data_IF_768251734989
#
_entry.id   IF_768251734989
#
_cell.length_a   1.000
_cell.length_b   1.000
_cell.length_c   1.000
_cell.angle_alpha   90.00
_cell.angle_beta   90.00
_cell.angle_gamma   90.00
#
_symmetry.space_group_name_H-M   'P 1'
#
loop_
_entity.id
_entity.type
_entity.pdbx_description
1 polymer ?
#
# COMPACT_ATOMS: atom_id res chain seq x y z
N UNK A 1 45.91 -19.09 -1.88
CA UNK A 1 47.46 -18.47 -2.24
C UNK A 1 47.50 -17.15 -2.25
N UNK A 2 48.76 -16.20 -1.69
CA UNK A 2 48.68 -15.32 -1.26
C UNK A 2 47.93 -14.12 -2.65
N UNK A 3 47.50 -13.04 -2.04
CA UNK A 3 46.55 -12.66 -2.95
C UNK A 3 47.35 -11.26 -3.57
N UNK A 4 48.36 -11.51 -4.08
CA UNK A 4 49.86 -10.79 -4.66
C UNK A 4 50.37 -9.97 -3.70
N UNK A 5 50.47 -10.83 -2.67
CA UNK A 5 51.21 -10.02 -1.27
C UNK A 5 52.47 -10.46 -0.75
N UNK A 6 53.44 -10.67 -0.54
CA UNK A 6 54.52 -11.18 -0.22
C UNK A 6 55.70 -10.84 -1.41
N UNK A 7 56.79 -11.63 -0.76
CA UNK A 7 58.09 -11.74 -1.83
C UNK A 7 57.88 -12.69 -2.42
N UNK A 8 57.88 -13.05 -3.86
CA UNK A 8 58.29 -13.71 -4.76
C UNK A 8 58.71 -14.82 -4.79
N UNK A 9 59.96 -14.97 -3.85
CA UNK A 9 60.65 -16.04 -3.19
C UNK A 9 61.59 -15.51 -1.47
N UNK A 10 61.69 -16.25 -0.83
CA UNK A 10 62.41 -15.95 0.51
C UNK A 10 64.05 -16.16 0.31
N UNK A 11 64.36 -16.39 -1.30
CA UNK A 11 66.07 -16.30 -1.05
C UNK A 11 66.74 -14.96 -1.41
N UNK A 12 67.38 -14.71 -0.40
CA UNK A 12 68.35 -13.13 -0.42
C UNK A 12 67.85 -12.28 0.51
N UNK A 13 66.15 -12.60 0.96
CA UNK A 13 65.58 -11.65 1.90
C UNK A 13 65.94 -11.50 3.08
N UNK A 14 66.99 -12.48 3.38
CA UNK A 14 67.41 -12.46 5.26
C UNK A 14 66.32 -13.25 5.99
N UNK A 15 64.84 -13.86 4.96
CA UNK A 15 64.15 -13.83 6.29
C UNK A 15 63.26 -14.90 6.24
N UNK A 16 62.56 -15.23 6.84
CA UNK A 16 61.37 -16.95 6.37
C UNK A 16 60.85 -17.38 5.26
N UNK A 17 60.47 -15.80 4.62
CA UNK A 17 58.99 -15.04 3.94
C UNK A 17 57.76 -15.52 4.09
N UNK A 18 57.51 -15.45 5.64
CA UNK A 18 56.40 -16.04 6.41
C UNK A 18 55.57 -14.24 5.82
N UNK A 19 54.22 -14.38 5.98
CA UNK A 19 53.20 -13.20 5.75
C UNK A 19 52.24 -13.32 6.39
N UNK A 20 52.69 -12.56 7.36
CA UNK A 20 50.77 -12.36 8.35
C UNK A 20 50.13 -11.34 7.52
N UNK A 21 48.54 -11.55 7.87
CA UNK A 21 47.76 -10.61 7.56
C UNK A 21 47.91 -9.43 8.43
N UNK A 22 47.34 -8.26 8.42
CA UNK A 22 47.53 -7.40 9.36
C UNK A 22 46.41 -7.31 9.67
N UNK A 23 46.26 -7.28 11.24
CA UNK A 23 45.07 -7.83 12.39
C UNK A 23 44.46 -5.94 12.30
N UNK A 24 44.91 -5.41 12.01
CA UNK A 24 44.31 -3.85 11.88
C UNK A 24 43.88 -3.39 10.72
N UNK A 25 43.63 -4.40 9.60
CA UNK A 25 43.37 -3.47 8.33
C UNK A 25 41.66 -3.89 8.78
N UNK A 26 40.99 -2.95 8.79
CA UNK A 26 39.93 -3.02 8.79
C UNK A 26 39.29 -2.76 7.05
N UNK A 27 38.88 -4.04 6.51
CA UNK A 27 37.92 -4.12 5.26
C UNK A 27 36.76 -3.03 5.04
N UNK A 28 36.61 -2.26 3.88
CA UNK A 28 36.25 -1.21 3.54
C UNK A 28 34.55 -2.27 4.00
N UNK A 29 33.53 -2.42 4.68
CA UNK A 29 31.97 -2.76 4.80
C UNK A 29 31.73 -2.37 3.58
N UNK A 30 31.15 -3.38 2.14
CA UNK A 30 30.03 -3.17 1.37
C UNK A 30 28.96 -2.90 2.19
N UNK A 31 28.71 -1.57 2.46
CA UNK A 31 27.78 -0.48 2.85
C UNK A 31 26.65 -0.73 1.39
N UNK A 32 26.35 -1.84 1.49
CA UNK A 32 24.66 -1.55 0.69
C UNK A 32 24.19 -0.55 0.72
N UNK A 33 24.15 0.50 -0.45
CA UNK A 33 23.55 2.04 0.17
C UNK A 33 22.21 2.06 0.58
N UNK A 34 22.63 3.27 1.44
CA UNK A 34 21.32 3.24 2.63
C UNK A 34 19.77 3.44 2.31
N UNK A 35 19.71 3.27 0.70
CA UNK A 35 18.58 3.79 0.26
C UNK A 35 18.63 2.13 -0.89
N UNK A 36 16.80 1.88 -1.19
CA UNK A 36 16.47 0.90 -2.28
C UNK A 36 16.92 1.60 -3.27
N UNK A 37 17.40 0.88 -4.19
CA UNK A 37 17.59 1.51 -5.76
C UNK A 37 16.86 1.13 -6.72
N UNK A 38 15.68 0.73 -6.25
CA UNK A 38 14.26 0.64 -6.80
C UNK A 38 13.82 1.65 -6.84
N UNK A 39 13.65 2.62 -7.97
CA UNK A 39 12.78 3.80 -8.12
C UNK A 39 11.70 3.64 -7.61
N UNK A 40 11.12 2.30 -7.96
CA UNK A 40 9.39 1.92 -7.76
C UNK A 40 9.05 1.45 -6.16
N UNK A 41 10.09 1.64 -5.68
CA UNK A 41 9.97 1.39 -3.86
C UNK A 41 10.00 2.82 -3.04
N UNK A 42 10.23 3.88 -4.30
CA UNK A 42 9.96 5.05 -3.28
C UNK A 42 8.93 5.80 -3.83
N UNK A 43 8.04 5.22 -4.67
CA UNK A 43 6.27 5.28 -5.26
C UNK A 43 5.84 5.38 -3.27
N UNK A 44 4.92 6.44 -3.78
CA UNK A 44 4.02 6.57 -2.67
C UNK A 44 2.47 5.47 -2.84
N UNK A 45 3.03 4.33 -2.22
CA UNK A 45 1.56 3.19 -2.21
C UNK A 45 0.51 3.55 -1.21
N UNK A 46 -1.01 3.54 -1.35
CA UNK A 46 -1.90 3.64 -0.59
C UNK A 46 -1.65 2.66 0.44
N UNK A 47 -1.77 2.65 1.65
CA UNK A 47 -1.75 1.76 2.47
C UNK A 47 -3.61 1.15 2.38
N UNK A 48 -3.56 -0.36 2.09
CA UNK A 48 -5.24 -0.87 1.44
C UNK A 48 -5.66 -1.25 2.85
N UNK A 49 -6.90 -1.00 2.82
CA UNK A 49 -7.54 -1.71 4.09
C UNK A 49 -7.69 -2.82 3.98
N UNK A 50 -7.52 -3.97 5.25
CA UNK A 50 -7.42 -5.30 5.06
C UNK A 50 -9.20 -5.51 5.01
N UNK A 51 -9.59 -6.34 3.74
CA UNK A 51 -10.72 -7.40 3.90
C UNK A 51 -11.05 -8.15 5.20
N UNK A 52 -10.35 -9.00 5.71
CA UNK A 52 -10.21 -9.73 6.46
C UNK A 52 -10.85 -9.22 7.76
N UNK A 53 -9.95 -7.82 8.69
CA UNK A 53 -10.70 -6.87 9.55
C UNK A 53 -11.58 -6.14 9.57
N UNK A 54 -11.96 -6.15 8.12
CA UNK A 54 -13.02 -5.39 8.13
C UNK A 54 -14.55 -5.98 8.32
N UNK A 55 -14.42 -7.51 7.72
CA UNK A 55 -15.00 -8.49 8.18
C UNK A 55 -15.34 -8.96 9.29
N UNK A 56 -14.60 -8.68 10.24
CA UNK A 56 -14.38 -9.49 11.43
C UNK A 56 -15.29 -7.79 12.33
N UNK A 57 -14.65 -7.18 11.75
CA UNK A 57 -15.15 -5.81 12.66
C UNK A 57 -16.90 -5.69 12.27
N UNK A 58 -17.62 -5.99 11.14
CA UNK A 58 -18.84 -6.01 10.82
C UNK A 58 -19.73 -7.35 11.56
N UNK A 59 -18.81 -8.47 11.68
CA UNK A 59 -19.40 -9.52 12.57
C UNK A 59 -19.76 -9.32 14.04
N UNK A 60 -18.82 -8.41 14.44
CA UNK A 60 -18.31 -8.23 15.80
C UNK A 60 -19.56 -7.02 16.43
N UNK A 61 -19.83 -6.09 15.23
CA UNK A 61 -20.95 -5.63 15.48
C UNK A 61 -22.64 -6.41 15.84
N UNK A 62 -22.27 -7.16 14.90
CA UNK A 62 -23.73 -8.29 15.02
C UNK A 62 -23.75 -8.84 16.49
N UNK A 63 -22.14 -9.82 17.10
CA UNK A 63 -22.04 -10.24 18.14
C UNK A 63 -22.64 -9.21 19.30
N UNK A 64 -21.84 -8.03 18.88
CA UNK A 64 -21.84 -6.87 20.24
C UNK A 64 -23.95 -6.46 20.76
N UNK A 65 -24.51 -6.64 19.53
CA UNK A 65 -26.05 -6.06 19.90
C UNK A 65 -26.96 -7.74 20.19
N UNK A 66 -26.03 -8.73 19.64
CA UNK A 66 -26.94 -9.78 20.73
C UNK A 66 -26.48 -9.96 22.40
N UNK A 67 -25.41 -9.63 22.30
CA UNK A 67 -24.41 -9.13 23.62
C UNK A 67 -25.79 -8.65 24.22
N UNK A 68 -25.91 -7.41 24.20
CA UNK A 68 -26.93 -6.54 24.39
C UNK A 68 -28.43 -6.78 24.77
N UNK A 69 -28.63 -7.84 23.73
CA UNK A 69 -29.74 -8.50 23.78
C UNK A 69 -29.89 -9.23 25.53
N UNK A 70 -28.63 -10.01 25.30
CA UNK A 70 -28.85 -11.35 26.41
C UNK A 70 -28.70 -10.30 27.26
N UNK A 71 -27.97 -9.79 27.64
CA UNK A 71 -27.83 -8.88 29.35
C UNK A 71 -28.60 -8.36 29.55
N UNK A 72 -29.95 -7.76 28.49
CA UNK A 72 -30.94 -6.93 28.71
C UNK A 72 -32.08 -8.27 29.28
N UNK A 73 -31.95 -9.35 28.43
CA UNK A 73 -32.71 -10.42 29.21
C UNK A 73 -32.54 -11.04 30.78
N UNK A 74 -31.65 -11.38 30.83
CA UNK A 74 -30.67 -12.08 31.68
C UNK A 74 -31.15 -10.89 33.24
N UNK A 75 -31.23 -9.67 32.60
CA UNK A 75 -31.62 -8.89 33.85
C UNK A 75 -32.97 -8.81 34.35
N UNK A 76 -34.07 -9.34 33.13
CA UNK A 76 -34.94 -9.79 32.55
C UNK A 76 -35.78 -10.81 33.41
N UNK A 77 -35.01 -11.74 34.08
CA UNK A 77 -35.00 -12.81 34.54
C UNK A 77 -35.51 -13.81 33.85
N UNK A 78 -35.32 -13.78 32.91
CA UNK A 78 -35.95 -14.89 31.57
C UNK A 78 -35.40 -16.31 31.68
N UNK A 79 -35.99 -17.09 31.35
CA UNK A 79 -35.48 -18.90 31.06
C UNK A 79 -34.55 -18.74 30.19
N UNK A 80 -33.18 -19.45 30.34
CA UNK A 80 -32.02 -19.52 29.92
C UNK A 80 -32.38 -19.92 28.48
N UNK A 81 -33.46 -20.94 28.11
CA UNK A 81 -33.66 -21.42 26.85
C UNK A 81 -34.33 -20.68 25.64
N UNK A 82 -35.54 -19.76 26.68
CA UNK A 82 -35.88 -18.60 25.71
C UNK A 82 -35.01 -17.42 25.52
N UNK A 83 -33.81 -17.31 26.19
CA UNK A 83 -32.60 -16.63 25.90
C UNK A 83 -31.54 -16.66 24.81
N UNK A 84 -31.45 -18.09 25.02
CA UNK A 84 -30.61 -18.47 23.57
C UNK A 84 -31.79 -18.56 22.30
N UNK A 85 -32.98 -18.74 22.52
CA UNK A 85 -33.52 -18.40 20.93
C UNK A 85 -33.81 -17.27 20.19
N UNK A 86 -34.32 -16.17 21.40
CA UNK A 86 -34.07 -15.01 20.92
C UNK A 86 -32.96 -14.30 20.45
N UNK A 87 -31.57 -14.92 21.11
CA UNK A 87 -30.50 -14.06 20.86
C UNK A 87 -30.33 -14.61 19.36
N UNK A 88 -30.71 -15.84 19.02
CA UNK A 88 -30.38 -17.13 17.91
C UNK A 88 -31.30 -16.03 16.52
N UNK A 89 -32.42 -16.24 17.10
CA UNK A 89 -33.39 -15.23 15.93
C UNK A 89 -32.69 -13.87 15.61
N UNK A 90 -32.34 -13.31 16.56
CA UNK A 90 -31.88 -12.19 16.11
C UNK A 90 -30.51 -12.06 15.49
N UNK A 91 -29.46 -12.66 15.72
CA UNK A 91 -28.13 -12.97 15.10
C UNK A 91 -28.75 -13.69 14.14
N UNK A 92 -29.60 -14.74 13.31
CA UNK A 92 -29.99 -14.53 12.33
C UNK A 92 -30.56 -13.50 11.27
N UNK A 93 -31.64 -12.42 11.61
CA UNK A 93 -32.02 -11.70 11.64
C UNK A 93 -30.82 -10.45 10.84
N UNK A 94 -30.04 -9.97 11.77
CA UNK A 94 -28.84 -9.45 11.94
C UNK A 94 -27.67 -9.67 10.60
N UNK A 95 -27.73 -11.14 10.62
CA UNK A 95 -26.82 -11.66 9.89
C UNK A 95 -27.44 -11.63 8.07
N UNK A 96 -28.07 -11.91 7.97
CA UNK A 96 -29.11 -11.55 6.68
C UNK A 96 -29.33 -10.17 6.46
N UNK A 97 -29.38 -8.99 7.39
CA UNK A 97 -29.28 -7.75 7.03
C UNK A 97 -28.01 -7.48 6.65
N UNK A 98 -26.97 -7.79 7.20
CA UNK A 98 -25.94 -7.17 6.95
C UNK A 98 -25.76 -8.00 5.47
N UNK A 99 -25.70 -9.10 5.04
CA UNK A 99 -25.94 -9.67 3.74
C UNK A 99 -26.34 -9.03 2.37
N UNK A 100 -27.82 -8.68 3.04
CA UNK A 100 -28.79 -7.80 1.78
C UNK A 100 -28.11 -6.53 1.47
N UNK A 101 -27.16 -6.30 2.03
CA UNK A 101 -26.38 -4.55 2.04
C UNK A 101 -27.02 -3.58 2.16
N UNK A 102 -28.62 -3.75 2.92
CA UNK A 102 -29.37 -2.70 3.93
C UNK A 102 -28.78 -1.83 4.52
N UNK A 103 -27.58 -1.67 4.67
CA UNK A 103 -26.70 -0.80 6.42
C UNK A 103 -28.09 0.50 5.95
N UNK A 104 -28.79 0.40 6.73
CA UNK A 104 -29.42 1.37 7.64
C UNK A 104 -28.56 2.80 7.45
N UNK A 105 -29.30 3.32 6.65
CA UNK A 105 -28.75 5.38 6.86
C UNK A 105 -28.49 6.14 8.45
N UNK A 106 -28.24 4.73 9.34
CA UNK A 106 -27.82 5.65 10.39
C UNK A 106 -26.77 6.84 10.88
N UNK A 107 -27.27 8.15 11.79
CA UNK A 107 -25.99 8.95 12.00
C UNK A 107 -24.94 8.52 11.68
N UNK A 108 -23.80 8.91 10.45
CA UNK A 108 -22.50 8.50 10.69
C UNK A 108 -21.16 8.87 12.06
N UNK A 109 -21.35 7.79 12.80
CA UNK A 109 -20.54 7.68 13.74
C UNK A 109 -19.04 7.94 13.65
N UNK A 110 -18.35 9.28 14.69
CA UNK A 110 -17.00 9.21 14.17
C UNK A 110 -16.35 8.07 14.25
N UNK A 111 -14.98 7.81 13.43
CA UNK A 111 -14.08 6.73 13.47
C UNK A 111 -13.33 7.08 14.78
N UNK A 112 -13.36 5.65 15.68
CA UNK A 112 -12.16 5.40 16.76
C UNK A 112 -10.74 5.81 16.13
N UNK A 113 -9.81 6.30 16.94
CA UNK A 113 -8.54 6.24 16.63
C UNK A 113 -7.86 4.99 16.41
N UNK A 114 -8.41 4.00 16.60
CA UNK A 114 -8.12 2.34 15.73
C UNK A 114 -8.58 2.08 15.26
N UNK A 115 -10.05 2.36 14.72
CA UNK A 115 -10.52 1.92 13.23
C UNK A 115 -9.38 2.31 11.81
N UNK A 116 -8.20 1.78 12.11
CA UNK A 116 -7.43 2.35 10.66
C UNK A 116 -7.98 1.85 9.82
N UNK A 117 -8.52 0.72 9.30
CA UNK A 117 -9.08 -0.11 8.67
C UNK A 117 -10.33 0.93 7.60
N UNK A 118 -11.17 0.77 9.10
CA UNK A 118 -12.27 1.84 8.37
C UNK A 118 -11.94 2.97 7.73
N UNK A 119 -11.35 3.77 8.59
CA UNK A 119 -10.61 4.95 8.12
C UNK A 119 -10.16 4.96 6.73
N UNK A 120 -9.06 4.23 6.20
CA UNK A 120 -8.56 3.94 5.14
C UNK A 120 -9.96 3.59 4.17
N UNK A 121 -10.72 2.65 4.40
CA UNK A 121 -11.74 2.49 3.46
C UNK A 121 -12.49 3.46 2.85
N UNK A 122 -12.98 4.38 3.92
CA UNK A 122 -13.53 5.50 3.88
C UNK A 122 -13.04 6.68 3.44
N UNK A 123 -11.77 6.71 3.32
CA UNK A 123 -10.86 7.59 2.62
C UNK A 123 -10.78 7.43 1.03
N UNK A 124 -10.54 5.93 0.92
CA UNK A 124 -10.16 5.61 -0.28
C UNK A 124 -12.03 5.55 -0.87
N UNK A 125 -12.88 5.49 -0.82
CA UNK A 125 -13.97 5.95 -1.58
C UNK A 125 -14.18 7.37 -1.26
N UNK A 126 -14.18 8.18 -0.67
CA UNK A 126 -14.22 10.00 -0.31
C UNK A 126 -13.04 10.00 -1.81
N UNK A 127 -11.83 9.80 -1.62
CA UNK A 127 -10.98 10.56 -2.69
C UNK A 127 -10.98 9.84 -4.10
N UNK A 128 -11.56 8.45 -4.03
CA UNK A 128 -12.52 8.42 -5.12
C UNK A 128 -13.63 8.97 -5.83
N UNK A 129 -14.95 9.51 -5.09
CA UNK A 129 -16.02 10.21 -5.18
C UNK A 129 -15.29 11.49 -5.43
N UNK A 130 -14.41 12.23 -4.72
CA UNK A 130 -13.53 13.68 -5.24
C UNK A 130 -12.56 13.36 -6.73
N UNK A 131 -11.99 12.42 -6.82
CA UNK A 131 -11.48 11.61 -8.23
C UNK A 131 -12.65 12.25 -9.28
N UNK A 132 -13.67 11.87 -8.87
CA UNK A 132 -14.67 11.46 -10.28
C UNK A 132 -15.65 12.76 -10.42
N UNK A 133 -15.58 13.66 -8.96
CA UNK A 133 -16.49 14.76 -9.24
C UNK A 133 -15.03 16.04 -9.43
N UNK A 134 -13.78 15.57 -9.71
CA UNK A 134 -13.12 16.93 -10.71
C UNK A 134 -12.87 16.19 -11.97
N UNK A 135 -13.41 15.16 -12.54
CA UNK A 135 -13.48 14.92 -13.77
C UNK A 135 -11.79 14.10 -14.18
N UNK A 136 -11.42 13.52 -12.90
CA UNK A 136 -9.98 12.74 -12.99
C UNK A 136 -9.97 11.59 -13.54
N UNK A 137 -9.52 10.88 -14.92
CA UNK A 137 -9.96 9.86 -15.31
C UNK A 137 -9.61 8.55 -14.20
N UNK A 138 -9.48 7.33 -14.25
CA UNK A 138 -9.14 6.09 -13.03
C UNK A 138 -7.75 6.00 -13.82
N UNK A 139 -7.72 6.19 -15.45
CA UNK A 139 -6.29 5.80 -15.59
C UNK A 139 -5.28 7.14 -15.87
N UNK A 140 -5.48 7.93 -14.85
CA UNK A 140 -4.66 8.97 -14.44
C UNK A 140 -3.23 8.79 -14.35
N UNK A 141 -2.09 8.80 -15.11
CA UNK A 141 -0.53 9.14 -14.33
C UNK A 141 0.19 9.97 -14.22
N UNK A 142 0.35 10.12 -12.98
CA UNK A 142 0.76 11.39 -12.70
C UNK A 142 2.28 11.42 -13.47
N UNK A 143 1.71 12.96 -13.92
CA UNK A 143 2.91 13.77 -15.11
C UNK A 143 2.49 13.66 -16.44
N UNK A 144 1.58 12.47 -16.64
CA UNK A 144 0.74 11.96 -17.87
C UNK A 144 0.71 13.55 -18.88
N UNK A 145 0.06 14.49 -17.81
CA UNK A 145 -0.17 15.73 -18.83
C UNK A 145 1.05 16.38 -18.98
N UNK A 146 2.33 16.21 -18.30
CA UNK A 146 3.46 17.04 -18.86
C UNK A 146 4.00 16.00 -20.21
N UNK A 147 3.82 14.92 -19.86
CA UNK A 147 4.11 14.08 -21.14
C UNK A 147 3.51 14.14 -22.55
N UNK A 148 2.48 14.43 -22.83
CA UNK A 148 1.43 14.81 -23.66
C UNK A 148 1.62 16.35 -24.16
N UNK A 149 2.24 17.09 -23.11
CA UNK A 149 2.52 18.02 -24.04
C UNK A 149 3.96 18.41 -24.59
N UNK A 150 4.91 17.76 -24.13
CA UNK A 150 5.98 17.50 -24.78
C UNK A 150 6.05 16.61 -26.20
N UNK A 151 4.88 15.62 -25.99
CA UNK A 151 4.82 14.64 -27.47
C UNK A 151 3.56 15.58 -28.17
N UNK A 152 3.06 16.69 -28.01
CA UNK A 152 2.12 17.96 -29.14
C UNK A 152 3.47 18.47 -29.20
N UNK A 153 4.17 19.24 -28.41
CA UNK A 153 5.26 20.14 -28.96
C UNK A 153 6.15 19.36 -29.78
N UNK A 154 6.47 18.33 -29.77
CA UNK A 154 7.65 17.58 -30.94
C UNK A 154 7.02 17.14 -31.42
N UNK A 155 5.63 16.61 -32.39
CA UNK A 155 4.98 16.61 -33.55
C UNK A 155 4.93 18.09 -34.26
N UNK A 156 4.56 18.79 -32.91
CA UNK A 156 4.03 20.19 -34.10
C UNK A 156 5.70 20.59 -34.72
N UNK A 157 6.58 20.52 -34.14
CA UNK A 157 8.01 20.79 -34.67
C UNK A 157 8.33 19.88 -35.94
N UNK A 158 7.92 18.47 -35.53
CA UNK A 158 8.18 17.73 -36.98
C UNK A 158 7.60 18.18 -38.19
N UNK A 159 5.63 18.57 -37.96
CA UNK A 159 5.23 19.14 -38.67
C UNK A 159 5.66 20.08 -39.51
N UNK A 160 5.98 21.05 -38.32
CA UNK A 160 6.66 22.43 -39.02
C UNK A 160 8.12 21.80 -39.84
N UNK A 161 8.79 21.08 -39.65
CA UNK A 161 10.51 20.73 -40.78
C UNK A 161 9.35 19.98 -41.62
N UNK A 162 8.88 18.87 -41.74
CA UNK A 162 8.14 18.44 -43.49
C UNK A 162 7.69 19.97 -44.14
N UNK A 163 6.64 21.08 -43.63
CA UNK A 163 6.18 21.72 -44.25
C UNK A 163 7.00 22.55 -45.13
N UNK A 164 8.19 22.94 -43.81
CA UNK A 164 9.32 23.36 -44.77
C UNK A 164 9.94 22.81 -45.94
N UNK A 165 10.43 21.65 -45.57
CA UNK A 165 10.99 20.75 -46.74
C UNK A 165 9.78 21.04 -47.90
N UNK A 166 8.81 20.61 -48.01
CA UNK A 166 7.86 20.73 -48.72
C UNK A 166 7.91 22.07 -49.53
N UNK A 167 8.11 22.83 -49.36
CA UNK A 167 7.93 23.90 -49.82
C UNK A 167 9.17 24.61 -50.72
N UNK A 168 10.39 24.03 -50.03
CA UNK A 168 11.80 24.39 -50.87
C UNK A 168 11.75 23.27 -52.17
N UNK A 169 10.87 22.27 -51.73
CA UNK A 169 11.24 21.46 -53.06
C UNK A 169 10.08 21.59 -54.02
N UNK A 170 9.25 22.97 -53.96
CA UNK A 170 8.20 23.43 -54.96
C UNK A 170 8.76 24.80 -55.62
N UNK A 171 10.19 25.77 -55.55
CA UNK A 171 10.97 26.56 -55.80
C UNK A 171 11.94 25.82 -56.49
#
# INVERSE_FOLDING_TARGET
>A
MSDNVGLSTPRGSGTSGYVQRNLAHIKPRDYGAPYPKDLDSLRHKQRQPDKAILEHDRKREVEVKVFELRDKLEEEEVDEDEIEDRCDALRKKLLAEMNSGRRGAGPRRPFKEHQVHEMADAKIKESERLRKALGISSDYQEGSHWKKQEERLRTALEQEATTQEESKDKD
#
